data_IF_542619340989
#
_entry.id   IF_542619340989
#
_cell.length_a   1.000
_cell.length_b   1.000
_cell.length_c   1.000
_cell.angle_alpha   90.00
_cell.angle_beta   90.00
_cell.angle_gamma   90.00
#
_symmetry.space_group_name_H-M   'P 1'
#
loop_
_entity.id
_entity.type
_entity.pdbx_description
1 polymer ?
#
# COMPACT_ATOMS: atom_id res chain seq x y z
N UNK A 1 -7.32 6.41 -2.19
CA UNK A 1 -5.74 7.10 -1.96
C UNK A 1 -5.53 7.97 -0.44
N UNK A 2 -4.24 8.37 -0.28
CA UNK A 2 -4.15 9.11 0.49
C UNK A 2 -2.80 10.78 0.16
N UNK A 3 -2.93 11.32 0.65
CA UNK A 3 -1.62 12.42 0.28
C UNK A 3 -1.02 12.93 1.60
N UNK A 4 0.28 12.94 1.41
CA UNK A 4 1.12 12.87 2.64
C UNK A 4 2.16 14.48 1.84
N UNK A 5 1.85 14.99 3.30
CA UNK A 5 2.30 16.77 3.04
C UNK A 5 4.15 16.67 3.18
N UNK A 6 4.44 16.96 1.88
CA UNK A 6 6.38 17.04 2.11
C UNK A 6 6.94 18.17 2.77
N UNK A 7 6.03 18.87 3.24
CA UNK A 7 6.37 20.63 3.92
C UNK A 7 4.89 21.03 4.44
N UNK A 8 4.79 22.02 5.48
CA UNK A 8 3.63 22.66 5.91
C UNK A 8 3.13 23.78 4.89
N UNK A 9 2.12 23.33 4.74
CA UNK A 9 1.14 24.84 3.76
C UNK A 9 -0.63 24.20 4.17
N UNK A 10 -1.09 25.35 4.39
CA UNK A 10 -2.49 25.38 3.88
C UNK A 10 -3.30 24.88 5.65
N UNK A 11 -2.51 25.19 6.37
CA UNK A 11 -2.48 24.53 7.89
C UNK A 11 -2.45 22.89 8.06
N UNK A 12 -2.06 22.47 7.04
CA UNK A 12 -1.40 20.70 7.30
C UNK A 12 0.14 21.18 8.10
N UNK A 13 0.77 20.04 8.29
CA UNK A 13 1.94 20.11 8.53
C UNK A 13 2.87 19.12 8.09
N UNK A 14 4.18 19.22 8.13
CA UNK A 14 4.71 18.08 7.14
C UNK A 14 4.86 17.01 7.95
N UNK A 15 4.11 16.35 7.16
CA UNK A 15 3.91 14.32 7.33
C UNK A 15 2.15 14.79 7.43
N UNK A 16 1.54 15.59 7.63
CA UNK A 16 -0.08 15.21 7.64
C UNK A 16 -0.48 14.59 6.46
N UNK A 17 -1.41 13.49 7.11
CA UNK A 17 -2.04 12.38 6.18
C UNK A 17 -3.26 13.38 5.90
N UNK A 18 -3.61 13.58 4.65
CA UNK A 18 -5.09 14.03 3.80
C UNK A 18 -5.66 12.87 2.96
N UNK A 19 -6.63 12.15 3.78
CA UNK A 19 -7.58 11.43 3.51
C UNK A 19 -9.13 11.43 3.01
N UNK A 20 -9.09 12.92 3.05
CA UNK A 20 -10.75 13.18 2.48
C UNK A 20 -10.53 13.74 1.13
N UNK A 21 -11.23 13.24 0.39
CA UNK A 21 -11.40 13.13 -0.80
C UNK A 21 -11.80 14.62 -1.24
N UNK A 22 -12.46 15.43 -0.53
CA UNK A 22 -12.57 16.25 -1.69
C UNK A 22 -11.38 17.86 -0.93
N UNK A 23 -10.76 17.45 -0.49
CA UNK A 23 -9.56 18.00 0.36
C UNK A 23 -9.03 17.34 -0.58
N UNK A 24 -8.58 15.98 -1.00
CA UNK A 24 -7.37 15.80 -2.33
C UNK A 24 -7.73 16.46 -3.33
N UNK A 25 -8.80 16.59 -3.82
CA UNK A 25 -9.26 16.80 -5.12
C UNK A 25 -8.67 18.34 -5.20
N UNK A 26 -9.16 19.54 -4.55
CA UNK A 26 -8.87 20.95 -3.98
C UNK A 26 -7.99 20.87 -3.84
N UNK A 27 -6.30 19.73 -3.02
CA UNK A 27 -5.37 20.04 -3.50
C UNK A 27 -4.51 19.85 -5.01
N UNK A 28 -4.74 18.86 -5.29
CA UNK A 28 -4.81 18.20 -6.93
C UNK A 28 -5.33 19.37 -7.58
N UNK A 29 -5.93 20.59 -7.46
CA UNK A 29 -6.33 21.09 -8.73
C UNK A 29 -5.59 22.41 -9.04
N UNK A 30 -4.58 22.43 -7.38
CA UNK A 30 -3.96 23.60 -6.92
C UNK A 30 -2.72 23.60 -7.23
N UNK A 31 -1.39 24.57 -6.90
CA UNK A 31 -0.13 24.56 -6.47
C UNK A 31 0.61 23.78 -5.38
N UNK A 32 -0.55 23.85 -4.52
CA UNK A 32 -0.57 22.87 -3.35
C UNK A 32 -0.26 21.33 -3.53
N UNK A 33 -0.48 20.99 -5.02
CA UNK A 33 -0.18 19.98 -5.09
C UNK A 33 1.80 19.29 -5.25
N UNK A 34 2.52 20.24 -5.20
CA UNK A 34 3.87 20.26 -5.11
C UNK A 34 4.38 20.13 -3.57
N UNK A 35 3.52 20.47 -2.78
CA UNK A 35 3.80 19.78 -1.73
C UNK A 35 3.22 18.74 -0.57
N UNK A 36 2.79 17.80 -1.47
CA UNK A 36 2.42 16.34 -1.19
C UNK A 36 2.71 15.19 -2.11
N UNK A 37 2.75 14.28 -1.33
CA UNK A 37 3.33 13.18 -2.29
C UNK A 37 1.41 11.83 -2.55
N UNK A 38 1.32 11.17 -3.23
CA UNK A 38 0.23 10.53 -3.35
C UNK A 38 0.59 9.31 -2.75
N UNK A 39 0.15 8.57 -1.73
CA UNK A 39 0.14 7.83 -1.40
C UNK A 39 -0.90 6.96 -1.89
N UNK A 40 -0.55 5.38 -2.49
CA UNK A 40 -1.90 4.59 -2.73
C UNK A 40 -2.06 3.51 -1.80
N UNK A 41 -3.71 3.41 -1.42
CA UNK A 41 -3.82 2.31 -0.60
C UNK A 41 -3.31 1.31 -0.60
N UNK A 42 -2.21 1.42 0.06
CA UNK A 42 -2.00 -0.44 0.15
C UNK A 42 -2.68 -1.54 0.40
N UNK A 43 -3.54 -1.63 -0.04
CA UNK A 43 -5.06 -2.56 -0.17
C UNK A 43 -3.70 -4.41 0.21
N UNK A 44 -3.48 -4.36 1.34
CA UNK A 44 -2.12 -5.65 2.09
C UNK A 44 -2.28 -6.49 0.94
N UNK A 45 -1.01 -7.00 1.04
CA UNK A 45 -0.22 -8.15 0.11
C UNK A 45 -1.31 -9.51 0.49
N UNK A 46 -2.09 -9.69 -0.31
CA UNK A 46 -3.36 -10.77 -0.13
C UNK A 46 -2.91 -11.93 0.45
N UNK A 47 -3.13 -12.67 1.97
CA UNK A 47 -2.80 -13.52 2.39
C UNK A 47 -2.84 -14.63 1.63
N UNK A 48 -0.72 -15.06 1.03
CA UNK A 48 -0.33 -16.26 1.16
C UNK A 48 -1.46 -17.00 1.26
N UNK A 49 -2.57 -18.07 0.80
CA UNK A 49 -3.02 -18.81 1.38
C UNK A 49 -2.29 -20.16 1.80
N UNK A 50 -2.59 -20.51 3.37
CA UNK A 50 -1.53 -21.52 3.82
C UNK A 50 -2.11 -22.75 3.00
N UNK A 51 -2.69 -23.08 2.30
CA UNK A 51 -2.91 -24.20 1.52
C UNK A 51 -2.12 -24.64 0.71
N UNK A 52 -1.14 -24.13 0.25
CA UNK A 52 -0.46 -24.25 -0.70
C UNK A 52 1.09 -25.33 -0.16
N UNK A 53 1.41 -25.22 1.07
CA UNK A 53 2.06 -26.22 1.46
C UNK A 53 1.71 -27.86 2.27
N UNK A 54 1.01 -28.61 0.99
CA UNK A 54 0.44 -29.83 1.14
C UNK A 54 0.72 -30.34 -0.79
N UNK A 55 1.96 -30.36 -1.01
CA UNK A 55 2.55 -31.56 -1.76
C UNK A 55 3.93 -31.78 -2.43
N UNK A 56 4.84 -31.82 -1.71
CA UNK A 56 5.97 -32.68 -2.05
C UNK A 56 6.39 -33.11 -1.38
N UNK A 57 6.01 -34.33 -0.81
CA UNK A 57 6.15 -35.57 -0.35
C UNK A 57 5.73 -36.83 -0.66
N UNK A 58 5.37 -37.25 -1.73
CA UNK A 58 4.95 -38.24 -2.55
C UNK A 58 5.77 -38.70 -3.78
N UNK A 59 7.43 -39.61 -3.66
CA UNK A 59 7.82 -40.53 -4.83
C UNK A 59 9.17 -40.57 -4.51
N UNK A 60 8.93 -42.07 -3.74
CA UNK A 60 9.65 -43.07 -4.33
C UNK A 60 11.18 -43.26 -4.01
N UNK A 61 10.86 -44.79 -3.41
CA UNK A 61 12.33 -45.35 -3.40
C UNK A 61 12.09 -46.20 -2.39
N UNK A 62 11.22 -47.49 -3.15
CA UNK A 62 11.12 -48.98 -2.94
C UNK A 62 12.90 -49.15 -2.76
N UNK A 63 13.77 -49.79 -2.25
CA UNK A 63 15.08 -50.81 -1.80
C UNK A 63 14.18 -52.17 -2.15
N UNK A 64 14.74 -52.53 -2.92
CA UNK A 64 14.31 -54.02 -3.02
C UNK A 64 15.89 -54.39 -2.53
N UNK A 65 15.82 -55.51 -1.70
CA UNK A 65 16.92 -56.42 -1.42
C UNK A 65 16.30 -58.12 -0.71
#
# INVERSE_FOLDING_TARGET
MKLVATQAFGGYAQGAEITDQAAIDAILASEQAAFVVRVPDDTAPAPIPAASIKNAVATDTADSK
#
